data_IF_185241721999
#
_entry.id   IF_185241721999
#
_cell.length_a   1.000
_cell.length_b   1.000
_cell.length_c   1.000
_cell.angle_alpha   90.00
_cell.angle_beta   90.00
_cell.angle_gamma   90.00
#
_symmetry.space_group_name_H-M   'P 1'
#
loop_
_entity.id
_entity.type
_entity.pdbx_description
1 polymer ?
#
# COMPACT_ATOMS: atom_id res chain seq x y z
N UNK A 1 -5.42 -10.40 -23.16
CA UNK A 1 -7.00 -11.11 -21.97
C UNK A 1 -7.77 -10.58 -21.63
N UNK A 2 -9.07 -10.50 -21.59
CA UNK A 2 -10.22 -9.28 -20.82
C UNK A 2 -9.57 -9.81 -19.03
N UNK A 3 -9.55 -8.44 -18.93
CA UNK A 3 -9.69 -8.83 -16.64
C UNK A 3 -11.18 -9.01 -16.11
N UNK A 4 -10.32 -10.17 -15.38
CA UNK A 4 -12.00 -10.97 -14.89
C UNK A 4 -12.16 -10.20 -13.90
N UNK A 5 -13.81 -10.00 -13.22
CA UNK A 5 -14.14 -9.41 -12.03
C UNK A 5 -13.39 -8.92 -10.99
N UNK A 6 -12.48 -10.23 -9.91
CA UNK A 6 -11.84 -9.51 -8.98
C UNK A 6 -10.78 -8.65 -9.42
N UNK A 7 -9.68 -8.36 -11.06
CA UNK A 7 -9.01 -7.90 -11.39
C UNK A 7 -9.94 -6.04 -11.15
N UNK A 8 -10.86 -6.06 -11.61
CA UNK A 8 -11.70 -5.34 -11.76
C UNK A 8 -11.89 -4.49 -10.27
N UNK A 9 -12.28 -5.41 -9.85
CA UNK A 9 -12.84 -4.98 -8.45
C UNK A 9 -11.31 -4.53 -7.58
N UNK A 10 -10.29 -4.79 -7.61
CA UNK A 10 -9.10 -4.90 -6.83
C UNK A 10 -8.30 -3.41 -7.69
N UNK A 11 -8.72 -2.92 -8.96
CA UNK A 11 -9.07 -1.86 -9.72
C UNK A 11 -9.37 -0.61 -8.24
N UNK A 12 -10.30 -1.11 -8.29
CA UNK A 12 -11.69 -0.25 -7.70
C UNK A 12 -11.16 0.22 -6.22
N UNK A 13 -10.57 -1.31 -5.30
CA UNK A 13 -9.87 -1.11 -4.03
C UNK A 13 -8.50 -0.46 -4.09
N UNK A 14 -7.97 -0.60 -4.91
CA UNK A 14 -6.18 0.29 -4.91
C UNK A 14 -6.32 1.93 -5.41
N UNK A 15 -7.48 2.04 -6.06
CA UNK A 15 -8.09 3.48 -5.72
C UNK A 15 -8.37 4.40 -5.10
N UNK A 16 -8.66 3.88 -4.08
CA UNK A 16 -9.55 4.06 -2.89
C UNK A 16 -8.10 4.31 -1.69
N UNK A 17 -7.67 5.58 -1.06
CA UNK A 17 -7.08 5.56 -0.07
C UNK A 17 -7.69 4.87 1.22
N UNK A 18 -8.10 4.33 1.91
CA UNK A 18 -8.48 3.86 2.63
C UNK A 18 -8.33 2.15 3.03
N UNK A 19 -7.83 1.66 1.66
CA UNK A 19 -7.94 0.40 0.75
C UNK A 19 -6.04 0.33 1.07
N UNK A 20 -6.18 1.66 0.57
CA UNK A 20 -3.98 1.49 0.70
C UNK A 20 -3.67 1.96 2.14
N UNK A 21 -4.26 2.44 3.09
CA UNK A 21 -3.61 2.38 4.28
C UNK A 21 -3.79 1.04 5.11
N UNK A 22 -5.02 0.63 4.89
CA UNK A 22 -5.06 -0.87 5.66
C UNK A 22 -4.11 -1.80 5.08
N UNK A 23 -3.25 -1.83 3.44
CA UNK A 23 -2.31 -2.30 3.14
C UNK A 23 -1.06 -1.81 3.73
N UNK A 24 -1.28 -0.97 4.07
CA UNK A 24 0.21 -0.20 4.98
C UNK A 24 -0.22 -0.77 6.11
N UNK A 25 -1.03 -0.55 6.75
CA UNK A 25 -0.83 -1.84 8.40
C UNK A 25 -0.93 -3.07 8.38
N UNK A 26 -0.98 -3.79 7.14
CA UNK A 26 -1.06 -5.26 6.46
C UNK A 26 0.80 -5.39 6.05
N UNK A 27 1.28 -4.24 5.85
CA UNK A 27 2.67 -4.50 5.55
C UNK A 27 3.14 -4.35 7.03
N UNK A 28 3.22 -3.50 8.13
CA UNK A 28 3.65 -3.14 9.38
C UNK A 28 3.35 -4.67 10.31
N UNK A 29 2.04 -5.19 10.14
CA UNK A 29 1.69 -6.53 10.86
C UNK A 29 2.63 -7.65 10.60
N UNK A 30 2.63 -7.48 8.96
CA UNK A 30 3.69 -8.73 8.76
C UNK A 30 4.93 -8.44 8.39
N UNK A 31 5.42 -7.31 9.25
CA UNK A 31 7.26 -7.40 9.02
C UNK A 31 8.02 -7.48 7.96
N UNK A 32 7.57 -7.01 6.55
CA UNK A 32 7.84 -6.91 5.77
C UNK A 32 8.78 -5.53 5.64
N UNK A 33 10.09 -5.86 5.28
CA UNK A 33 11.11 -4.70 5.95
C UNK A 33 11.51 -4.88 7.47
N UNK A 34 10.78 -5.53 8.17
CA UNK A 34 12.04 -5.94 9.34
C UNK A 34 12.76 -6.84 9.26
N UNK A 35 13.91 -6.84 9.44
CA UNK A 35 14.64 -8.01 9.30
C UNK A 35 14.45 -8.86 10.65
N UNK A 36 14.98 -10.24 11.03
CA UNK A 36 14.58 -11.28 11.55
C UNK A 36 16.02 -11.90 12.17
N UNK A 37 16.74 -10.99 12.19
CA UNK A 37 17.89 -11.29 12.71
C UNK A 37 18.16 -11.97 14.22
N UNK A 38 18.95 -12.90 14.61
CA UNK A 38 18.87 -12.84 16.42
C UNK A 38 17.51 -13.94 16.68
N UNK A 39 16.53 -14.16 16.31
CA UNK A 39 15.74 -14.74 16.88
C UNK A 39 16.00 -16.19 16.93
N UNK A 40 14.99 -17.07 18.02
CA UNK A 40 15.51 -18.47 17.48
C UNK A 40 14.32 -19.10 16.69
N UNK A 41 14.97 -20.15 16.02
CA UNK A 41 14.08 -21.30 15.29
C UNK A 41 12.65 -20.95 15.23
N UNK A 42 12.13 -20.97 16.06
CA UNK A 42 11.03 -20.85 16.46
C UNK A 42 10.07 -19.56 15.85
N UNK A 43 10.69 -18.64 16.75
CA UNK A 43 10.31 -17.41 16.28
C UNK A 43 10.46 -16.73 14.85
N UNK A 44 11.25 -17.48 14.12
CA UNK A 44 12.34 -16.76 13.19
C UNK A 44 10.99 -17.74 11.93
N UNK A 45 10.31 -18.89 12.21
CA UNK A 45 9.90 -19.50 11.40
C UNK A 45 8.45 -18.92 11.22
N UNK A 46 8.11 -18.27 12.46
CA UNK A 46 6.59 -17.78 12.75
C UNK A 46 6.66 -16.53 11.77
N UNK A 47 7.57 -15.48 11.88
CA UNK A 47 7.80 -14.12 11.39
C UNK A 47 7.85 -14.29 9.66
N UNK A 48 8.84 -15.49 9.62
CA UNK A 48 9.03 -15.68 8.04
C UNK A 48 7.33 -16.15 7.43
N UNK A 49 6.50 -16.74 8.42
CA UNK A 49 5.59 -17.32 7.81
C UNK A 49 4.80 -16.18 7.67
N UNK A 50 4.67 -15.20 8.56
CA UNK A 50 3.35 -13.69 8.73
C UNK A 50 4.21 -12.76 7.31
N UNK A 51 5.44 -13.01 6.72
CA UNK A 51 5.42 -11.70 5.97
C UNK A 51 5.47 -12.99 4.80
N UNK A 52 5.42 -13.88 4.30
CA UNK A 52 5.05 -14.80 2.90
C UNK A 52 3.25 -14.34 3.04
N UNK A 53 2.30 -14.35 4.36
CA UNK A 53 1.29 -14.47 4.21
C UNK A 53 0.96 -12.91 3.85
N UNK A 54 1.98 -11.62 4.07
CA UNK A 54 1.74 -10.59 3.24
C UNK A 54 1.93 -10.33 2.22
N UNK A 55 3.13 -11.00 1.86
CA UNK A 55 3.90 -10.94 0.27
C UNK A 55 2.41 -11.27 -0.68
N UNK A 56 1.68 -12.15 -0.19
CA UNK A 56 0.67 -13.11 -1.15
C UNK A 56 -0.57 -11.99 -1.21
N UNK A 57 -0.88 -11.61 0.08
CA UNK A 57 -2.38 -10.15 0.03
C UNK A 57 -1.79 -9.11 -0.81
N UNK A 58 0.02 -8.85 -0.81
CA UNK A 58 0.49 -8.34 -1.60
C UNK A 58 0.46 -8.36 -3.21
N UNK A 59 0.31 -9.12 -3.42
CA UNK A 59 0.18 -10.31 -4.59
C UNK A 59 -1.16 -10.27 -5.05
N UNK A 60 -1.84 -10.21 -4.86
CA UNK A 60 -3.24 -10.25 -5.09
C UNK A 60 -3.41 -8.68 -4.84
N UNK A 61 -3.30 -7.60 -4.29
CA UNK A 61 -3.56 -6.30 -4.68
C UNK A 61 -2.93 -6.03 -5.85
N UNK A 62 -1.75 -5.86 -6.02
CA UNK A 62 -1.22 -5.94 -7.51
C UNK A 62 -1.89 -6.22 -8.81
N UNK A 63 -3.07 -7.17 -9.19
CA UNK A 63 -4.08 -7.20 -10.05
C UNK A 63 -5.05 -6.08 -10.29
N UNK A 64 -5.34 -5.28 -9.10
CA UNK A 64 -5.34 -3.68 -9.34
C UNK A 64 -4.85 -3.08 -9.96
N UNK A 65 -3.68 -3.26 -10.09
CA UNK A 65 -2.59 -2.05 -11.10
C UNK A 65 -2.45 -2.38 -12.57
N UNK A 66 -2.07 -1.59 -13.37
CA UNK A 66 -1.78 -1.54 -14.76
C UNK A 66 -0.17 -2.65 -15.02
N UNK A 67 -0.17 -3.75 -15.49
CA UNK A 67 1.70 -4.68 -15.14
C UNK A 67 1.57 -4.58 -13.59
N UNK A 68 0.54 -4.63 -12.76
CA UNK A 68 1.01 -4.85 -11.45
C UNK A 68 1.93 -5.84 -10.77
N UNK A 69 2.87 -4.91 -10.22
CA UNK A 69 3.83 -6.29 -9.39
C UNK A 69 3.97 -5.67 -7.89
N UNK A 70 4.54 -6.03 -7.10
CA UNK A 70 4.53 -6.33 -5.53
C UNK A 70 4.84 -5.24 -5.39
N UNK A 71 6.16 -4.69 -6.56
CA UNK A 71 7.35 -3.21 -6.08
C UNK A 71 6.02 -2.04 -5.74
N UNK A 72 5.29 -2.01 -7.32
CA UNK A 72 4.57 -1.48 -7.35
C UNK A 72 3.45 -0.93 -6.21
N UNK A 73 2.68 -1.65 -6.01
CA UNK A 73 1.80 -1.79 -5.04
C UNK A 73 2.76 -1.53 -3.46
N UNK A 74 3.60 -1.63 -3.07
CA UNK A 74 4.28 -0.98 -2.21
C UNK A 74 5.06 0.50 -2.35
N UNK A 75 4.94 0.73 -3.51
CA UNK A 75 5.36 2.22 -3.43
C UNK A 75 4.05 2.87 -3.27
N UNK A 76 3.09 2.63 -3.48
CA UNK A 76 1.58 3.73 -3.32
C UNK A 76 0.86 3.43 -1.97
N UNK A 77 1.31 2.17 -1.52
CA UNK A 77 0.85 1.74 -0.14
C UNK A 77 1.94 2.52 1.00
N UNK A 78 3.27 2.05 0.65
CA UNK A 78 4.64 3.76 1.30
C UNK A 78 4.08 5.09 1.23
N UNK A 79 3.31 5.67 0.40
CA UNK A 79 3.24 6.89 0.17
C UNK A 79 2.48 7.33 1.21
N UNK A 80 1.80 5.98 1.78
CA UNK A 80 -0.03 6.82 2.52
C UNK A 80 0.99 6.86 4.23
N UNK A 81 2.21 6.27 4.34
CA UNK A 81 2.61 7.00 5.68
C UNK A 81 2.74 7.94 5.54
N UNK A 82 3.18 8.84 4.76
CA UNK A 82 3.63 10.39 4.60
C UNK A 82 3.08 11.19 3.47
N UNK A 83 1.50 11.01 3.66
CA UNK A 83 0.64 11.97 2.94
C UNK A 83 1.19 13.56 2.49
N UNK A 84 1.39 13.66 1.45
CA UNK A 84 1.96 14.91 0.62
C UNK A 84 1.23 15.96 1.69
N UNK A 85 1.50 16.72 1.97
CA UNK A 85 0.74 17.95 2.68
C UNK A 85 0.22 18.69 1.26
N UNK A 86 -1.25 18.59 1.27
CA UNK A 86 -1.82 19.55 0.08
C UNK A 86 -1.20 20.97 0.62
N UNK A 87 -0.43 21.33 -0.51
CA UNK A 87 -0.83 23.09 -0.18
C UNK A 87 -2.53 23.60 -0.50
N UNK A 88 -3.04 23.62 0.69
CA UNK A 88 -4.35 24.45 0.90
C UNK A 88 -4.23 25.43 -0.06
N UNK A 89 -5.13 25.43 -1.15
CA UNK A 89 -5.15 26.61 -1.84
C UNK A 89 -5.72 27.64 -1.11
N UNK A 90 -4.62 28.42 -0.40
CA UNK A 90 -5.45 30.08 0.07
C UNK A 90 -6.39 30.74 -1.14
N UNK A 91 -7.51 31.00 -0.91
CA UNK A 91 -7.72 32.06 -2.29
C UNK A 91 -7.30 33.08 -1.76
N UNK A 92 -6.40 33.46 -3.12
CA UNK A 92 -6.35 34.87 -3.67
C UNK A 92 -7.66 35.89 -3.64
N UNK A 93 -7.37 36.24 -2.26
CA UNK A 93 -8.48 37.82 -2.53
C UNK A 93 -7.96 38.40 -3.27
N UNK A 94 -8.00 38.77 -4.33
CA UNK A 94 -8.59 39.62 -5.30
C UNK A 94 -8.51 40.59 -5.10
N UNK A 95 -7.46 41.78 -3.98
CA UNK A 95 -8.18 42.79 -3.92
C UNK A 95 -8.03 43.67 -5.22
N UNK A 96 -8.71 43.70 -5.76
CA UNK A 96 -9.02 45.03 -6.63
C UNK A 96 -8.92 46.06 -5.78
N UNK A 97 -8.17 47.26 -5.76
CA UNK A 97 -8.12 48.40 -5.07
C UNK A 97 -8.05 49.38 -6.26
N UNK A 98 -9.42 49.94 -6.43
CA UNK A 98 -9.74 51.26 -7.40
C UNK A 98 -8.21 52.53 -7.29
#
# INVERSE_FOLDING_TARGET
MKPNQLDLDMQQLMATPAFRRFLLQMYRDAGIGIPANGADATLLAYREARRSLGLDIFRQAARGLPRGTIEQVLVRVLSEANPKETENATPQEDTDSE
#
